data_IF_782569006315
#
_entry.id   IF_782569006315
#
_cell.length_a   1.000
_cell.length_b   1.000
_cell.length_c   1.000
_cell.angle_alpha   90.00
_cell.angle_beta   90.00
_cell.angle_gamma   90.00
#
_symmetry.space_group_name_H-M   'P 1'
#
loop_
_entity.id
_entity.type
_entity.pdbx_description
1 polymer ?
#
# COMPACT_ATOMS: atom_id res chain seq x y z
N UNK A 1 0.41 6.78 -35.91
CA UNK A 1 -0.74 6.55 -35.77
C UNK A 1 -0.35 4.98 -36.01
N UNK A 2 0.08 4.22 -36.36
CA UNK A 2 0.30 2.49 -35.88
C UNK A 2 2.05 2.50 -34.99
N UNK A 3 2.24 3.45 -34.33
CA UNK A 3 2.53 2.99 -33.33
C UNK A 3 1.61 3.46 -31.43
N UNK A 4 0.80 4.02 -32.07
CA UNK A 4 -0.33 3.68 -31.13
C UNK A 4 -1.37 2.79 -30.69
N UNK A 5 -1.26 1.89 -32.20
CA UNK A 5 -2.05 0.41 -32.37
C UNK A 5 -1.29 -0.68 -32.17
N UNK A 6 0.14 -0.64 -32.32
CA UNK A 6 0.97 -1.76 -31.65
C UNK A 6 1.36 -1.16 -30.12
N UNK A 7 1.37 -0.04 -29.22
CA UNK A 7 1.10 0.31 -27.84
C UNK A 7 -0.08 -0.37 -27.24
N UNK A 8 -1.21 -0.18 -27.98
CA UNK A 8 -2.43 -0.48 -27.28
C UNK A 8 -2.38 -1.86 -27.35
N UNK A 9 -1.79 -2.54 -28.30
CA UNK A 9 -1.88 -4.32 -28.55
C UNK A 9 -0.86 -5.17 -27.25
N UNK A 10 0.24 -4.41 -27.12
CA UNK A 10 1.35 -5.18 -26.38
C UNK A 10 1.01 -4.82 -24.82
N UNK A 11 0.24 -3.72 -24.54
CA UNK A 11 -0.72 -2.86 -22.95
C UNK A 11 -1.92 -4.12 -23.17
N UNK A 12 -2.74 -4.58 -24.24
CA UNK A 12 -4.14 -5.19 -24.12
C UNK A 12 -2.93 -7.06 -23.76
N UNK A 13 -1.96 -7.46 -24.41
CA UNK A 13 -1.59 -8.16 -24.31
C UNK A 13 -0.68 -8.54 -22.72
N UNK A 14 -0.17 -7.29 -22.22
CA UNK A 14 0.55 -7.28 -20.99
C UNK A 14 -0.59 -7.47 -20.07
N UNK A 15 -1.89 -6.86 -20.19
CA UNK A 15 -3.03 -6.96 -19.52
C UNK A 15 -3.20 -8.43 -19.22
N UNK A 16 -3.36 -8.91 -20.57
CA UNK A 16 -4.32 -10.20 -20.40
C UNK A 16 -3.32 -11.64 -20.10
N UNK A 17 -2.16 -11.07 -20.44
CA UNK A 17 -1.04 -12.11 -19.94
C UNK A 17 -1.22 -12.12 -18.68
N UNK A 18 -0.95 -10.88 -17.72
CA UNK A 18 -1.18 -10.56 -16.57
C UNK A 18 -2.75 -11.14 -15.79
N UNK A 19 -3.41 -10.98 -16.29
CA UNK A 19 -4.92 -11.58 -16.02
C UNK A 19 -4.89 -12.96 -15.93
N UNK A 20 -4.35 -13.62 -17.16
CA UNK A 20 -3.64 -15.56 -17.02
C UNK A 20 -3.56 -16.11 -16.33
N UNK A 21 -2.49 -15.20 -15.59
CA UNK A 21 -1.35 -16.07 -14.56
C UNK A 21 -1.81 -16.31 -12.98
N UNK A 22 -3.49 -16.11 -13.04
CA UNK A 22 -3.50 -16.55 -11.56
C UNK A 22 -2.67 -15.58 -10.36
N UNK A 23 -1.90 -15.03 -10.62
CA UNK A 23 -1.19 -14.72 -9.53
C UNK A 23 -1.87 -13.45 -9.01
N UNK A 24 -2.53 -13.71 -7.34
CA UNK A 24 -3.37 -12.75 -6.80
C UNK A 24 -2.76 -11.31 -6.40
N UNK A 25 -2.23 -10.74 -7.63
CA UNK A 25 -2.45 -9.16 -7.20
C UNK A 25 -3.56 -8.89 -6.42
N UNK A 26 -3.72 -8.08 -5.44
CA UNK A 26 -4.83 -7.41 -4.93
C UNK A 26 -5.02 -6.21 -5.54
N UNK A 27 -5.25 -6.45 -7.05
CA UNK A 27 -5.38 -5.65 -8.38
C UNK A 27 -6.94 -5.12 -8.19
N UNK A 28 -7.78 -6.27 -7.58
CA UNK A 28 -9.06 -5.77 -7.28
C UNK A 28 -9.75 -5.07 -5.81
N UNK A 29 -8.38 -5.16 -4.72
CA UNK A 29 -8.98 -3.99 -4.08
C UNK A 29 -8.30 -2.74 -4.41
N UNK A 30 -6.83 -2.49 -5.14
CA UNK A 30 -6.61 -1.45 -5.77
C UNK A 30 -7.42 -0.32 -6.68
N UNK A 31 -8.49 -1.16 -7.62
CA UNK A 31 -9.49 -0.91 -8.23
C UNK A 31 -11.04 -0.59 -7.52
N UNK A 32 -11.02 -1.30 -6.54
CA UNK A 32 -12.07 -0.88 -5.50
C UNK A 32 -12.25 0.51 -4.91
N UNK A 33 -11.31 1.40 -4.70
CA UNK A 33 -11.22 2.32 -4.15
C UNK A 33 -10.66 3.76 -5.42
N UNK A 34 -11.50 4.55 -5.39
CA UNK A 34 -11.24 6.01 -6.23
C UNK A 34 -9.78 6.46 -6.11
N UNK A 35 -9.15 6.73 -4.88
CA UNK A 35 -7.47 6.81 -5.00
C UNK A 35 -6.71 5.28 -5.92
N UNK A 36 -6.85 4.22 -6.00
CA UNK A 36 -5.95 3.39 -6.11
C UNK A 36 -6.13 4.00 -8.26
N UNK A 37 -7.10 4.24 -8.54
CA UNK A 37 -7.78 4.47 -9.79
C UNK A 37 -6.76 5.75 -10.65
N UNK A 38 -7.03 6.75 -9.51
CA UNK A 38 -6.37 7.91 -9.75
C UNK A 38 -4.24 8.00 -9.88
N UNK A 39 -4.52 7.08 -9.44
CA UNK A 39 -2.54 6.21 -8.93
C UNK A 39 -2.05 6.02 -10.06
N UNK A 40 -3.14 5.06 -10.87
CA UNK A 40 -3.04 4.10 -11.85
C UNK A 40 -2.79 5.13 -13.17
N UNK A 41 -4.14 6.05 -13.22
CA UNK A 41 -3.58 7.17 -14.30
C UNK A 41 -2.48 8.02 -14.20
N UNK A 42 -2.40 8.53 -13.10
CA UNK A 42 -0.90 9.59 -12.89
C UNK A 42 0.29 8.64 -13.63
N UNK A 43 0.40 7.14 -12.87
CA UNK A 43 1.65 6.19 -13.68
C UNK A 43 2.08 6.20 -14.89
N UNK A 44 0.35 6.14 -15.57
CA UNK A 44 0.05 6.07 -17.19
C UNK A 44 0.39 7.24 -17.64
N UNK A 45 0.14 9.15 -17.40
CA UNK A 45 0.79 9.85 -17.94
C UNK A 45 1.85 10.48 -17.50
N UNK A 46 2.94 9.90 -16.30
CA UNK A 46 3.92 10.06 -16.04
C UNK A 46 4.55 9.47 -17.26
N UNK A 47 4.09 7.83 -17.20
CA UNK A 47 5.09 7.28 -18.34
C UNK A 47 4.88 7.94 -19.60
N UNK A 48 3.68 8.28 -20.49
CA UNK A 48 3.76 8.59 -21.30
C UNK A 48 4.98 10.06 -21.73
N UNK A 49 4.85 11.43 -20.93
CA UNK A 49 5.09 12.33 -20.65
C UNK A 49 6.66 12.36 -20.64
N UNK A 50 6.89 11.37 -19.57
CA UNK A 50 8.98 11.08 -19.81
C UNK A 50 9.32 10.50 -20.69
N UNK A 51 8.53 9.53 -21.45
CA UNK A 51 8.51 8.53 -22.86
C UNK A 51 8.91 9.53 -23.59
N UNK A 52 7.96 10.28 -23.95
CA UNK A 52 8.18 11.35 -25.05
C UNK A 52 9.59 12.13 -24.80
N UNK A 53 9.54 12.77 -23.36
CA UNK A 53 10.67 13.56 -23.58
C UNK A 53 11.96 12.73 -23.66
N UNK A 54 12.23 11.94 -23.01
CA UNK A 54 13.51 10.63 -23.02
C UNK A 54 13.56 10.31 -24.76
N UNK A 55 12.42 10.34 -25.30
CA UNK A 55 12.28 9.84 -26.73
C UNK A 55 13.07 11.20 -27.74
N UNK A 56 12.63 12.13 -27.24
CA UNK A 56 13.72 13.24 -28.43
C UNK A 56 14.86 13.79 -27.80
N UNK A 57 15.34 12.87 -27.11
CA UNK A 57 16.98 13.16 -26.24
C UNK A 57 17.78 11.63 -26.75
N UNK A 58 17.34 10.72 -27.08
CA UNK A 58 17.91 10.04 -27.43
C UNK A 58 17.73 9.22 -28.87
N UNK A 59 16.00 9.54 -29.67
CA UNK A 59 16.24 9.58 -30.63
C UNK A 59 15.86 8.04 -30.97
N UNK A 60 15.85 7.41 -29.95
CA UNK A 60 15.15 5.98 -29.72
C UNK A 60 14.06 5.60 -28.85
N UNK A 61 13.24 5.16 -29.99
CA UNK A 61 11.47 4.89 -29.32
C UNK A 61 11.86 3.96 -28.02
N UNK A 62 12.36 2.96 -28.19
CA UNK A 62 12.22 1.67 -27.14
C UNK A 62 12.86 1.56 -26.03
N UNK A 63 13.97 2.03 -26.35
CA UNK A 63 15.05 2.70 -25.35
C UNK A 63 14.34 4.14 -24.47
N UNK A 64 14.00 4.86 -25.12
CA UNK A 64 13.52 6.06 -24.27
C UNK A 64 11.80 5.46 -23.29
N UNK A 65 11.40 4.94 -23.92
CA UNK A 65 9.98 4.27 -22.90
C UNK A 65 10.37 2.62 -21.86
N UNK A 66 11.30 2.21 -22.13
CA UNK A 66 12.08 1.43 -21.67
C UNK A 66 12.83 2.18 -20.05
N UNK A 67 13.19 3.24 -20.40
CA UNK A 67 14.11 3.83 -19.27
C UNK A 67 12.43 4.33 -18.10
N UNK A 68 11.53 4.95 -19.26
CA UNK A 68 10.35 5.84 -18.55
C UNK A 68 9.62 4.88 -17.61
N UNK A 69 10.05 3.73 -17.81
CA UNK A 69 9.10 2.94 -16.60
C UNK A 69 9.83 2.65 -15.34
N UNK A 70 10.79 3.21 -14.95
CA UNK A 70 11.49 3.07 -13.93
C UNK A 70 10.63 4.74 -13.20
N UNK A 71 10.71 5.72 -13.01
CA UNK A 71 10.52 6.98 -12.57
C UNK A 71 8.87 6.87 -12.89
N UNK A 72 7.54 6.17 -13.45
CA UNK A 72 6.57 5.83 -13.52
C UNK A 72 5.96 5.03 -12.51
N UNK A 73 6.62 4.37 -12.07
CA UNK A 73 6.47 3.17 -10.97
C UNK A 73 6.74 4.02 -9.93
N UNK A 74 7.39 5.22 -9.88
CA UNK A 74 7.63 5.83 -8.56
C UNK A 74 6.44 6.43 -8.10
N UNK A 75 5.70 6.78 -8.45
CA UNK A 75 3.93 7.32 -7.47
C UNK A 75 3.27 5.65 -7.08
N UNK A 76 3.29 4.53 -7.71
CA UNK A 76 3.03 3.55 -6.94
C UNK A 76 4.13 2.88 -5.71
N UNK A 77 5.30 3.05 -5.66
CA UNK A 77 5.99 2.92 -4.76
C UNK A 77 5.56 3.68 -3.73
N UNK A 78 5.15 5.16 -3.44
CA UNK A 78 4.83 6.06 -2.66
C UNK A 78 4.01 5.55 -1.98
N UNK A 79 3.02 5.60 -2.79
CA UNK A 79 1.43 4.67 -2.81
C UNK A 79 1.56 3.62 -1.60
N UNK A 80 2.35 2.27 -2.15
CA UNK A 80 2.48 0.92 -1.19
C UNK A 80 3.38 1.41 0.20
N UNK A 81 4.07 2.45 0.27
CA UNK A 81 4.62 3.09 1.35
C UNK A 81 3.78 3.51 2.14
N UNK A 82 3.21 4.49 1.90
CA UNK A 82 2.46 5.26 2.98
C UNK A 82 1.18 4.17 3.28
N UNK A 83 0.44 2.99 2.29
CA UNK A 83 -0.41 2.55 2.86
C UNK A 83 -0.20 1.33 3.69
N UNK A 84 1.31 0.99 3.47
CA UNK A 84 1.53 -0.04 4.31
C UNK A 84 1.97 0.62 5.85
N UNK A 85 2.74 2.09 5.91
CA UNK A 85 3.11 2.75 7.38
C UNK A 85 1.49 2.78 7.94
N UNK A 86 0.02 3.09 7.03
CA UNK A 86 -1.38 3.14 7.42
C UNK A 86 -1.23 1.84 7.97
N UNK A 87 -1.98 0.57 7.42
CA UNK A 87 -1.33 -0.06 7.70
C UNK A 87 -0.92 -0.57 8.79
N UNK A 88 0.66 -0.69 9.32
CA UNK A 88 0.73 -1.07 10.69
C UNK A 88 0.85 0.07 11.70
N UNK A 89 0.16 1.09 11.54
CA UNK A 89 -0.44 2.40 12.17
C UNK A 89 -1.93 1.38 12.94
N UNK A 90 -2.36 0.94 11.96
CA UNK A 90 -3.71 0.51 12.29
C UNK A 90 -3.28 -0.73 12.91
N UNK A 91 -2.64 -2.31 12.90
CA UNK A 91 -2.62 -3.18 13.87
C UNK A 91 -1.92 -2.77 15.20
N UNK A 92 -0.93 -1.79 15.18
CA UNK A 92 -1.07 -1.65 16.60
C UNK A 92 -2.06 -0.44 17.51
N UNK A 93 -2.60 0.19 16.83
CA UNK A 93 -3.54 0.36 17.60
C UNK A 93 -4.88 -0.15 17.51
N UNK A 94 -5.01 -1.34 17.51
CA UNK A 94 -5.85 -2.02 18.19
C UNK A 94 -5.76 -2.56 19.40
N UNK A 95 -4.64 -2.99 19.58
CA UNK A 95 -4.36 -3.14 21.09
C UNK A 95 -4.96 -1.67 22.04
N UNK A 96 -4.58 -0.34 21.62
CA UNK A 96 -4.78 0.50 22.43
C UNK A 96 -6.20 0.80 22.32
N UNK A 97 -7.21 0.62 21.58
CA UNK A 97 -8.72 0.75 20.78
C UNK A 97 -9.35 -0.46 21.85
N UNK A 98 -8.92 -1.74 22.27
CA UNK A 98 -9.18 -2.93 22.78
C UNK A 98 -9.14 -2.69 24.22
N UNK A 99 -8.15 -2.33 24.85
CA UNK A 99 -8.10 -1.42 25.95
C UNK A 99 -8.64 -0.27 26.77
N UNK A 100 -9.23 0.20 25.66
CA UNK A 100 -9.91 1.28 26.20
C UNK A 100 -11.67 1.02 25.92
N UNK A 101 -12.22 -0.01 24.85
CA UNK A 101 -13.23 -0.84 25.12
C UNK A 101 -13.36 -1.39 25.99
N UNK A 102 -12.20 -2.33 26.55
CA UNK A 102 -12.39 -3.39 27.92
C UNK A 102 -12.80 -2.49 28.88
N UNK A 103 -12.06 -1.61 29.07
CA UNK A 103 -12.21 -0.45 30.39
C UNK A 103 -13.41 0.29 30.36
N UNK A 104 -14.35 0.82 29.63
CA UNK A 104 -15.55 1.47 29.38
C UNK A 104 -16.76 0.81 29.39
N UNK A 105 -16.50 -0.94 29.20
CA UNK A 105 -17.12 -2.09 29.08
C UNK A 105 -17.06 -2.89 30.08
N UNK A 106 -16.46 -2.60 30.99
CA UNK A 106 -17.06 -2.76 32.42
C UNK A 106 -17.24 -1.82 33.49
N UNK A 107 -17.41 -0.48 33.00
CA UNK A 107 -18.96 0.12 33.62
C UNK A 107 -19.95 0.16 33.11
N UNK A 108 -20.17 0.50 31.76
CA UNK A 108 -21.54 -0.15 31.08
C UNK A 108 -21.25 -0.92 30.02
N UNK A 109 -22.42 -2.22 30.04
CA UNK A 109 -22.25 -2.89 28.82
C UNK A 109 -23.31 -1.97 27.75
N UNK A 110 -23.21 -1.60 26.91
CA UNK A 110 -23.34 -0.73 26.26
C UNK A 110 -22.46 0.01 24.93
N UNK A 111 -22.64 -0.97 23.95
CA UNK A 111 -21.56 -0.52 23.00
C UNK A 111 -21.63 0.55 22.16
N UNK A 112 -22.57 1.26 21.97
CA UNK A 112 -22.53 2.58 21.45
C UNK A 112 -22.25 3.69 22.50
N UNK A 113 -22.36 3.74 24.22
CA UNK A 113 -21.55 3.69 24.98
C UNK A 113 -20.22 3.88 24.93
N UNK A 114 -19.74 2.93 25.00
CA UNK A 114 -17.96 2.26 24.59
C UNK A 114 -17.80 3.09 23.73
N UNK A 115 -18.48 3.34 22.40
CA UNK A 115 -17.38 3.50 21.40
C UNK A 115 -17.87 5.01 21.52
N UNK A 116 -18.60 5.89 22.16
CA UNK A 116 -18.36 7.47 22.07
C UNK A 116 -17.30 7.75 23.70
N UNK A 117 -17.08 7.00 25.15
CA UNK A 117 -16.07 6.97 25.12
C UNK A 117 -14.77 6.89 24.83
N UNK A 118 -14.51 5.81 23.76
CA UNK A 118 -13.55 5.61 22.95
C UNK A 118 -13.06 7.10 22.10
N UNK A 119 -14.11 7.71 21.46
CA UNK A 119 -13.66 8.68 20.67
C UNK A 119 -13.23 10.24 21.65
N UNK A 120 -13.86 9.81 23.03
CA UNK A 120 -13.18 11.15 23.78
C UNK A 120 -12.08 11.07 24.40
N UNK A 121 -11.20 9.54 23.98
CA UNK A 121 -9.91 9.20 24.57
C UNK A 121 -8.89 9.72 23.52
N UNK A 122 -9.59 10.28 22.65
CA UNK A 122 -8.60 10.74 20.95
C UNK A 122 -7.56 9.73 20.97
N UNK A 123 -7.98 8.59 20.58
CA UNK A 123 -6.92 7.14 20.23
C UNK A 123 -6.06 8.04 18.56
N UNK A 124 -4.97 7.14 18.78
CA UNK A 124 -4.11 7.89 17.22
C UNK A 124 -4.77 7.26 16.02
N UNK A 125 -4.49 8.23 15.22
CA UNK A 125 -4.95 7.76 13.87
C UNK A 125 -4.01 6.52 13.00
N UNK A 126 -4.68 5.34 12.77
CA UNK A 126 -6.43 6.01 11.76
C UNK A 126 -7.35 5.40 12.75
N UNK A 127 -7.06 4.37 14.22
CA UNK A 127 -7.95 3.76 14.48
C UNK A 127 -9.34 5.09 14.96
N UNK A 128 -8.45 6.02 15.76
CA UNK A 128 -9.49 7.15 16.13
C UNK A 128 -10.10 8.10 15.12
N UNK A 129 -9.84 8.38 14.17
CA UNK A 129 -10.74 8.03 13.09
C UNK A 129 -11.89 7.33 12.40
N UNK A 130 -11.33 5.56 12.51
CA UNK A 130 -12.65 5.04 12.36
C UNK A 130 -13.49 5.27 13.28
N UNK A 131 -12.85 5.58 14.78
CA UNK A 131 -14.00 5.38 16.09
C UNK A 131 -14.91 6.60 15.95
N UNK A 132 -13.97 7.90 15.64
CA UNK A 132 -14.84 9.13 15.70
C UNK A 132 -16.08 9.05 14.35
N UNK A 133 -15.75 8.63 13.19
CA UNK A 133 -16.55 8.49 11.90
C UNK A 133 -17.60 7.58 12.56
N UNK A 134 -17.48 6.53 12.86
CA UNK A 134 -18.85 5.30 13.29
C UNK A 134 -19.50 6.61 14.28
N UNK A 135 -19.35 7.12 15.49
CA UNK A 135 -19.74 7.73 16.61
C UNK A 135 -20.56 8.73 15.50
N UNK A 136 -19.97 9.61 14.71
CA UNK A 136 -21.01 10.81 13.98
C UNK A 136 -22.03 10.04 13.36
N UNK A 137 -21.68 8.65 12.47
CA UNK A 137 -22.67 7.91 11.94
C UNK A 137 -23.88 7.60 12.88
N UNK A 138 -23.64 7.17 14.14
CA UNK A 138 -24.28 6.96 14.81
C UNK A 138 -25.38 8.09 15.75
N UNK A 139 -24.39 9.05 15.61
CA UNK A 139 -25.32 10.37 16.16
C UNK A 139 -26.27 10.67 14.94
N UNK A 140 -25.98 10.78 13.86
CA UNK A 140 -27.11 10.70 12.99
C UNK A 140 -28.07 9.49 12.57
N UNK A 141 -28.18 8.86 13.43
CA UNK A 141 -29.26 7.71 13.52
C UNK A 141 -28.81 6.86 12.29
N UNK A 142 -27.64 6.11 12.42
CA UNK A 142 -27.48 5.05 11.74
C UNK A 142 -27.45 4.00 12.55
N UNK A 143 -27.71 2.76 12.54
CA UNK A 143 -27.69 1.62 13.54
C UNK A 143 -26.45 1.10 13.49
N UNK A 144 -26.06 0.48 15.07
CA UNK A 144 -24.91 -0.02 14.82
C UNK A 144 -24.27 -0.88 14.15
N UNK A 145 -24.96 -1.62 14.02
CA UNK A 145 -24.66 -3.07 13.12
C UNK A 145 -24.47 -2.31 12.07
N UNK A 146 -25.02 -1.66 10.87
CA UNK A 146 -24.57 -0.75 9.80
C UNK A 146 -23.33 0.06 9.87
N UNK A 147 -23.52 0.97 11.11
CA UNK A 147 -22.26 1.63 11.48
C UNK A 147 -20.88 1.05 11.55
N UNK A 148 -20.54 -0.40 12.18
CA UNK A 148 -19.67 -1.66 12.11
C UNK A 148 -19.65 -2.08 10.90
N UNK A 149 -20.38 -2.20 10.05
CA UNK A 149 -20.29 -3.10 8.80
C UNK A 149 -19.73 -1.97 7.50
N UNK A 150 -20.21 -0.66 7.76
CA UNK A 150 -19.28 0.51 7.03
C UNK A 150 -17.95 0.50 7.52
N UNK A 151 -17.53 0.67 8.80
CA UNK A 151 -16.64 0.60 8.95
C UNK A 151 -15.22 -0.42 8.74
N UNK A 152 -16.00 -1.55 9.04
CA UNK A 152 -15.43 -2.93 8.16
C UNK A 152 -15.13 -2.80 6.74
N UNK A 153 -15.62 -2.21 6.27
CA UNK A 153 -15.40 -2.16 4.43
C UNK A 153 -14.57 -1.22 4.20
N UNK A 154 -14.16 -0.19 5.35
CA UNK A 154 -12.92 0.71 5.22
C UNK A 154 -11.96 0.56 5.58
N UNK A 155 -11.70 -0.76 6.84
CA UNK A 155 -10.56 -1.13 7.89
C UNK A 155 -9.75 -1.67 6.86
N UNK A 156 -8.47 -1.34 6.63
CA UNK A 156 -7.09 -1.69 6.27
C UNK A 156 -6.77 -3.05 6.34
N UNK A 157 -6.83 -3.40 7.59
CA UNK A 157 -6.05 -4.77 8.57
C UNK A 157 -7.27 -5.51 8.48
N UNK A 158 -6.83 -7.32 8.05
CA UNK A 158 -7.88 -7.89 8.24
C UNK A 158 -8.28 -8.15 9.91
N UNK A 159 -7.08 -7.75 10.66
CA UNK A 159 -7.35 -7.99 12.48
C UNK A 159 -8.24 -7.28 12.84
N UNK A 160 -8.04 -5.52 12.57
CA UNK A 160 -9.46 -4.48 12.49
C UNK A 160 -10.88 -5.19 12.31
N UNK A 161 -11.17 -5.42 10.95
CA UNK A 161 -12.06 -6.10 10.27
C UNK A 161 -12.04 -7.11 11.35
N UNK A 162 -11.90 -8.09 12.15
CA UNK A 162 -12.26 -9.26 12.89
C UNK A 162 -12.45 -8.49 14.01
N UNK A 163 -11.61 -7.67 14.90
CA UNK A 163 -12.49 -6.86 16.09
C UNK A 163 -13.70 -6.38 15.29
N UNK A 164 -13.59 -5.36 14.85
CA UNK A 164 -15.18 -5.21 14.16
C UNK A 164 -16.74 -6.36 14.38
N UNK A 165 -16.24 -7.32 13.44
CA UNK A 165 -17.49 -7.95 13.28
C UNK A 165 -17.39 -8.83 14.81
N UNK A 166 -16.52 -8.96 15.56
CA UNK A 166 -16.65 -9.59 16.30
C UNK A 166 -17.54 -8.11 17.82
N UNK A 167 -17.01 -7.38 17.61
CA UNK A 167 -17.95 -5.98 18.29
C UNK A 167 -19.47 -6.26 17.52
N UNK A 168 -19.39 -6.25 16.66
CA UNK A 168 -20.33 -6.30 15.65
C UNK A 168 -21.89 -7.68 15.94
N UNK A 169 -21.03 -8.46 16.12
CA UNK A 169 -21.79 -9.80 16.71
C UNK A 169 -22.35 -9.91 18.00
N UNK A 170 -21.50 -9.37 18.99
CA UNK A 170 -21.60 -9.15 20.72
C UNK A 170 -22.67 -8.25 20.85
N UNK A 171 -22.93 -7.12 20.22
CA UNK A 171 -24.45 -6.35 20.06
C UNK A 171 -25.71 -7.00 19.45
N UNK A 172 -25.33 -7.71 18.72
CA UNK A 172 -26.69 -8.18 17.59
C UNK A 172 -27.20 -9.49 18.77
N UNK A 173 -25.93 -10.23 19.39
CA UNK A 173 -26.61 -11.84 19.68
C UNK A 173 -26.54 -11.36 21.31
N UNK A 174 -26.30 -10.28 21.58
CA UNK A 174 -26.35 -9.89 23.52
C UNK A 174 -25.03 -10.52 23.91
N UNK A 175 -25.02 -10.24 25.40
CA UNK A 175 -23.83 -10.76 26.14
C UNK A 175 -23.03 -10.04 27.09
N UNK A 176 -21.80 -10.41 27.74
CA UNK A 176 -21.01 -9.17 28.13
C UNK A 176 -19.92 -8.61 27.40
N UNK A 177 -20.08 -7.13 26.96
CA UNK A 177 -19.10 -6.66 25.92
C UNK A 177 -17.57 -6.92 26.33
N UNK A 178 -18.05 -6.42 27.95
CA UNK A 178 -16.47 -6.94 28.85
C UNK A 178 -15.74 -8.52 28.50
N UNK A 179 -16.07 -9.52 28.61
CA UNK A 179 -15.65 -10.84 28.28
C UNK A 179 -15.36 -10.23 26.96
N UNK A 180 -15.98 -10.22 26.05
CA UNK A 180 -15.47 -10.52 24.20
C UNK A 180 -14.46 -9.72 24.68
N UNK A 181 -14.27 -8.09 24.43
CA UNK A 181 -13.05 -7.46 24.39
C UNK A 181 -11.92 -7.92 25.54
N UNK A 182 -11.73 -8.32 26.38
CA UNK A 182 -11.08 -8.66 27.49
C UNK A 182 -10.17 -10.17 26.55
N UNK A 183 -11.27 -10.82 25.89
CA UNK A 183 -10.88 -11.89 25.05
C UNK A 183 -9.96 -11.58 23.88
N UNK A 184 -10.34 -10.35 23.44
CA UNK A 184 -9.89 -9.81 21.96
C UNK A 184 -8.78 -9.39 22.69
N UNK A 185 -8.50 -8.00 23.07
CA UNK A 185 -7.28 -7.66 23.67
C UNK A 185 -6.57 -8.86 24.52
N UNK A 186 -6.43 -10.13 25.48
CA UNK A 186 -5.74 -11.01 25.35
C UNK A 186 -4.85 -11.54 24.24
N UNK A 187 -6.21 -11.60 23.20
CA UNK A 187 -5.44 -12.38 22.31
C UNK A 187 -4.00 -11.75 21.21
N UNK A 188 -4.75 -9.95 20.82
CA UNK A 188 -3.93 -9.69 20.10
C UNK A 188 -2.58 -8.73 20.92
N UNK A 189 -2.66 -8.81 22.99
CA UNK A 189 -1.85 -8.77 22.97
C UNK A 189 -0.17 -9.83 22.73
N UNK A 190 -0.86 -10.90 23.21
CA UNK A 190 0.07 -12.12 22.91
C UNK A 190 0.79 -11.82 21.68
N UNK A 191 0.14 -11.74 20.10
CA UNK A 191 0.35 -11.03 18.90
C UNK A 191 0.89 -10.10 19.02
N UNK A 192 0.92 -8.90 19.54
CA UNK A 192 1.50 -7.93 19.38
C UNK A 192 2.78 -8.48 20.26
N UNK A 193 3.70 -8.88 21.41
CA UNK A 193 4.10 -9.79 21.96
C UNK A 193 4.91 -10.75 20.79
N UNK A 194 4.72 -11.71 20.16
CA UNK A 194 5.32 -12.23 19.25
C UNK A 194 5.72 -11.40 18.01
N UNK A 195 5.09 -10.42 17.46
CA UNK A 195 5.77 -9.40 16.16
C UNK A 195 6.56 -8.57 17.15
N UNK A 196 6.91 -7.94 18.21
CA UNK A 196 7.78 -7.42 18.78
C UNK A 196 8.85 -8.45 18.81
N UNK A 197 9.14 -9.32 19.04
CA UNK A 197 10.19 -10.42 18.84
C UNK A 197 10.37 -10.99 17.37
N UNK A 198 9.74 -10.67 16.59
CA UNK A 198 10.25 -10.61 15.32
C UNK A 198 10.54 -9.48 14.45
N UNK A 199 9.94 -8.27 14.69
CA UNK A 199 10.36 -7.02 14.43
C UNK A 199 11.76 -6.46 14.10
N UNK A 200 12.56 -6.77 15.49
CA UNK A 200 13.99 -6.11 15.23
C UNK A 200 15.09 -6.71 14.06
N UNK A 201 14.33 -7.91 13.31
CA UNK A 201 15.26 -8.06 12.22
C UNK A 201 14.76 -7.48 11.22
N UNK A 202 13.55 -7.89 10.46
CA UNK A 202 12.87 -7.23 9.02
C UNK A 202 13.01 -5.80 9.18
N UNK A 203 13.23 -4.55 10.16
CA UNK A 203 13.28 -3.24 9.68
C UNK A 203 14.29 -2.80 8.98
N UNK A 204 15.79 -3.51 9.28
CA UNK A 204 16.89 -3.05 8.85
C UNK A 204 16.92 -4.10 7.21
N UNK A 205 16.56 -4.69 7.16
CA UNK A 205 16.19 -6.01 5.46
C UNK A 205 15.18 -4.82 4.56
N UNK A 206 14.57 -4.16 5.43
CA UNK A 206 13.44 -3.29 4.82
C UNK A 206 14.15 -1.88 4.00
N UNK A 207 15.03 -1.25 4.91
CA UNK A 207 15.65 -0.34 4.59
C UNK A 207 17.05 -0.28 3.82
N UNK A 208 18.19 -1.70 4.43
CA UNK A 208 18.83 -1.97 3.30
C UNK A 208 18.33 -1.94 1.82
N UNK A 209 17.37 -3.05 1.49
CA UNK A 209 16.80 -2.90 0.39
C UNK A 209 16.48 -1.51 -0.45
N UNK A 210 15.68 -0.23 0.46
CA UNK A 210 15.27 0.94 -0.27
C UNK A 210 16.90 1.65 -0.59
N UNK A 211 17.58 1.50 0.61
CA UNK A 211 18.97 2.03 0.28
C UNK A 211 19.65 1.73 -0.93
N UNK A 212 19.47 0.27 -1.54
CA UNK A 212 20.38 -0.47 -2.35
C UNK A 212 19.67 0.32 -3.67
N UNK A 213 18.42 0.48 -3.66
CA UNK A 213 17.78 1.18 -5.22
C UNK A 213 18.30 2.44 -5.19
N UNK A 214 18.33 3.32 -3.69
CA UNK A 214 18.34 4.99 -4.31
C UNK A 214 20.37 4.63 -4.67
N UNK A 215 21.45 3.35 -4.48
CA UNK A 215 22.43 3.73 -4.43
C UNK A 215 22.64 3.21 -5.89
N UNK A 216 21.80 2.41 -6.57
CA UNK A 216 21.74 1.94 -8.07
C UNK A 216 21.25 3.23 -9.13
N UNK A 217 20.02 3.84 -8.39
CA UNK A 217 19.73 4.66 -9.22
C UNK A 217 21.04 5.85 -9.54
N UNK A 218 21.37 6.75 -8.00
CA UNK A 218 22.57 7.35 -7.97
C UNK A 218 23.68 6.80 -8.76
N UNK A 219 24.01 6.04 -8.98
CA UNK A 219 25.48 5.50 -9.67
C UNK A 219 24.93 5.14 -11.11
N UNK A 220 23.86 5.16 -11.85
CA UNK A 220 23.04 5.33 -13.01
C UNK A 220 22.97 6.83 -13.18
N UNK A 221 22.80 7.57 -12.63
CA UNK A 221 23.16 8.99 -12.52
C UNK A 221 24.33 9.57 -13.29
N UNK A 222 24.98 9.34 -11.91
CA UNK A 222 26.68 9.66 -11.89
C UNK A 222 27.67 8.70 -13.15
N UNK A 223 27.07 7.57 -13.95
CA UNK A 223 27.71 7.27 -15.09
C UNK A 223 27.13 7.79 -15.97
N UNK A 224 25.90 7.91 -16.37
CA UNK A 224 25.18 8.05 -17.86
C UNK A 224 24.94 9.38 -17.96
N UNK A 225 25.17 10.56 -16.77
CA UNK A 225 25.18 12.00 -17.14
C UNK A 225 27.01 12.66 -17.20
N UNK A 226 28.24 11.63 -16.47
CA UNK A 226 29.12 12.51 -16.54
C UNK A 226 29.41 12.81 -17.89
N UNK A 227 29.90 13.98 -18.00
CA UNK A 227 30.61 14.31 -19.21
C UNK A 227 31.66 13.76 -19.73
N UNK A 228 32.38 12.27 -19.25
CA UNK A 228 32.91 11.44 -19.75
C UNK A 228 32.78 10.57 -20.84
N UNK A 229 33.41 10.08 -21.25
CA UNK A 229 33.79 8.58 -22.57
C UNK A 229 32.42 7.95 -22.25
N UNK A 230 32.14 7.64 -21.02
CA UNK A 230 30.79 6.61 -20.37
C UNK A 230 29.55 7.24 -21.03
N UNK A 231 29.82 8.91 -20.72
CA UNK A 231 28.10 9.48 -20.99
C UNK A 231 27.94 9.86 -22.72
N UNK A 232 28.78 9.50 -23.36
CA UNK A 232 29.19 9.88 -25.29
C UNK A 232 28.58 8.33 -25.07
N UNK A 233 29.41 6.80 -24.82
CA UNK A 233 29.06 5.62 -24.99
C UNK A 233 27.36 5.49 -25.14
N UNK A 234 26.87 5.71 -23.59
CA UNK A 234 25.50 5.10 -23.85
C UNK A 234 24.14 5.94 -24.36
N UNK A 235 24.35 7.51 -24.42
CA UNK A 235 24.02 8.23 -25.22
C UNK A 235 24.02 8.58 -26.64
N UNK A 236 25.28 8.49 -27.73
CA UNK A 236 25.26 8.69 -28.68
C UNK A 236 25.41 7.23 -29.51
N UNK A 237 25.77 6.18 -28.50
CA UNK A 237 26.35 4.76 -29.87
C UNK A 237 24.60 4.20 -29.55
N UNK A 238 24.18 3.22 -30.88
CA UNK A 238 23.34 2.03 -31.21
C UNK A 238 23.50 0.97 -29.67
N UNK A 239 24.53 0.76 -29.98
CA UNK A 239 25.16 -0.72 -28.93
C UNK A 239 24.57 0.12 -27.07
N UNK A 240 25.11 1.15 -26.66
CA UNK A 240 25.18 1.68 -25.40
C UNK A 240 23.53 2.15 -24.91
N UNK A 241 23.02 2.47 -25.83
CA UNK A 241 21.41 2.60 -26.00
C UNK A 241 20.52 1.22 -26.00
N UNK A 242 21.07 0.36 -26.28
CA UNK A 242 20.33 -0.96 -26.33
C UNK A 242 20.68 -1.78 -25.20
N UNK A 243 22.22 -1.55 -24.36
CA UNK A 243 22.39 -1.83 -23.02
C UNK A 243 21.51 -1.45 -22.38
N UNK A 244 21.69 0.13 -22.53
CA UNK A 244 20.60 1.04 -21.40
C UNK A 244 19.22 0.71 -21.17
N UNK A 245 18.98 0.23 -22.46
CA UNK A 245 17.65 -0.57 -22.15
C UNK A 245 17.31 -1.64 -21.59
N UNK A 246 17.75 -2.24 -21.48
CA UNK A 246 18.41 -3.83 -21.12
C UNK A 246 18.36 -3.79 -19.25
N UNK A 247 19.24 -2.67 -18.79
CA UNK A 247 19.36 -2.55 -18.04
C UNK A 247 18.42 -1.67 -16.88
N UNK A 248 17.51 -0.59 -17.66
CA UNK A 248 16.44 -0.23 -17.02
C UNK A 248 15.29 -1.27 -16.80
N UNK A 249 15.17 -2.66 -17.88
CA UNK A 249 14.12 -3.75 -17.84
C UNK A 249 14.59 -4.40 -16.75
N UNK A 250 15.96 -4.58 -16.25
CA UNK A 250 16.58 -5.30 -15.52
C UNK A 250 15.69 -5.19 -13.97
N UNK A 251 16.58 -3.72 -14.11
CA UNK A 251 15.93 -2.95 -12.60
C UNK A 251 14.63 -2.47 -12.01
N UNK A 252 13.91 -2.52 -13.41
CA UNK A 252 12.29 -2.66 -13.15
C UNK A 252 11.77 -4.13 -12.98
N UNK A 253 12.26 -5.08 -13.35
CA UNK A 253 11.87 -6.78 -12.82
C UNK A 253 12.11 -6.92 -11.68
N UNK A 254 13.67 -6.34 -10.78
CA UNK A 254 13.76 -6.59 -9.48
C UNK A 254 13.38 -5.60 -8.74
N UNK A 255 12.91 -4.36 -9.07
CA UNK A 255 11.61 -3.96 -8.44
C UNK A 255 10.86 -4.45 -7.89
N UNK A 256 9.89 -4.91 -9.23
CA UNK A 256 8.42 -5.74 -9.29
C UNK A 256 8.32 -6.94 -8.02
N UNK A 257 9.98 -7.84 -7.67
CA UNK A 257 10.51 -9.06 -7.33
C UNK A 257 10.22 -8.34 -5.49
N UNK A 258 11.12 -6.83 -5.43
CA UNK A 258 11.39 -6.76 -4.16
C UNK A 258 9.68 -6.27 -4.10
N UNK A 259 9.02 -5.90 -4.76
CA UNK A 259 8.01 -4.84 -3.96
C UNK A 259 6.98 -6.32 -3.52
N UNK A 260 7.31 -7.15 -4.31
CA UNK A 260 6.08 -9.01 -3.79
C UNK A 260 6.91 -9.07 -2.52
N UNK A 261 8.15 -9.17 -2.12
CA UNK A 261 8.95 -9.68 -1.29
C UNK A 261 8.22 -8.89 0.12
N UNK A 262 8.71 -7.63 -0.20
CA UNK A 262 8.14 -6.83 1.15
C UNK A 262 6.49 -6.58 1.39
N UNK A 263 5.77 -6.79 0.45
CA UNK A 263 4.17 -7.06 0.69
C UNK A 263 3.92 -8.46 2.27
N UNK A 264 4.75 -9.51 1.66
CA UNK A 264 4.63 -10.23 2.60
C UNK A 264 5.32 -10.08 3.31
N UNK A 265 5.75 -9.43 4.48
CA UNK A 265 6.17 -8.99 5.37
C UNK A 265 5.71 -7.79 6.21
#
# INVERSE_FOLDING_TARGET
MIYLLINVLFFTVLAFVMNRKNINYDFKLILKKHLGKMIAVSCIVIFIVLGTIINKILNNPVVGYCIALMPAFLPYLVYDLVKSATFKKEQQGITSLLMVLTKWSSVRNDVVYCLQKTDETKLSEPIGGYIREMCIRLEKGMSVSEALSACQENALSEELRYVLINIRYAYEKGGSLYRIFKSLENQFFKIDEENFKRKINTLSDKYAVYLSIVMVMATFYMVVLNKGQSGQYYLKTETGMLLLGVFALLFFAGMLIITKVIKRY
#
